data_IF_717581027184
#
_entry.id   IF_717581027184
#
_cell.length_a   1.000
_cell.length_b   1.000
_cell.length_c   1.000
_cell.angle_alpha   90.00
_cell.angle_beta   90.00
_cell.angle_gamma   90.00
#
_symmetry.space_group_name_H-M   'P 1'
#
loop_
_entity.id
_entity.type
_entity.pdbx_description
1 polymer ?
#
# COMPACT_ATOMS: atom_id res chain seq x y z
N UNK A 1 9.17 10.59 0.17
CA UNK A 1 8.27 10.26 1.63
C UNK A 1 6.99 10.98 0.48
N UNK A 2 7.20 11.96 0.46
CA UNK A 2 5.25 13.14 0.56
C UNK A 2 4.96 12.37 -1.37
N UNK A 3 6.01 12.53 -2.43
CA UNK A 3 6.08 11.66 -3.45
C UNK A 3 5.25 10.72 -3.90
N UNK A 4 5.85 9.60 -3.24
CA UNK A 4 5.64 8.12 -2.59
C UNK A 4 4.06 7.99 -2.46
N UNK A 5 3.92 8.35 -1.05
CA UNK A 5 2.56 8.78 -0.76
C UNK A 5 1.28 9.33 -1.55
N UNK A 6 1.66 9.97 -2.40
CA UNK A 6 1.09 10.87 -3.37
C UNK A 6 0.17 10.05 -4.55
N UNK A 7 1.50 9.36 -5.09
CA UNK A 7 1.30 8.49 -5.87
C UNK A 7 0.95 6.67 -5.54
N UNK A 8 0.88 6.35 -4.32
CA UNK A 8 -0.06 5.57 -3.81
C UNK A 8 -1.52 5.91 -3.37
N UNK A 9 -1.90 6.91 -3.11
CA UNK A 9 -3.19 7.42 -3.09
C UNK A 9 -3.78 7.86 -4.11
N UNK A 10 -3.06 8.19 -5.28
CA UNK A 10 -3.70 7.95 -6.65
C UNK A 10 -4.10 6.95 -6.82
N UNK A 11 -2.93 5.44 -6.60
CA UNK A 11 -3.23 4.38 -7.28
C UNK A 11 -5.13 3.90 -6.22
N UNK A 12 -4.96 4.21 -4.84
CA UNK A 12 -6.38 4.35 -4.37
C UNK A 12 -7.72 5.10 -4.63
N UNK A 13 -7.28 5.99 -5.67
CA UNK A 13 -7.79 6.97 -5.98
C UNK A 13 -8.94 7.75 -4.41
N UNK A 14 -7.86 7.86 -3.75
CA UNK A 14 -8.06 8.44 -2.49
C UNK A 14 -8.20 10.00 -2.54
N UNK A 15 -9.57 10.86 -2.32
CA UNK A 15 -9.39 12.36 -2.23
C UNK A 15 -8.34 12.83 -1.98
N UNK A 16 -8.46 14.14 -2.90
CA UNK A 16 -7.27 15.48 -2.68
C UNK A 16 -7.03 15.53 -0.98
N UNK A 17 -8.33 15.48 -0.35
CA UNK A 17 -8.70 15.84 0.96
C UNK A 17 -7.38 14.94 2.05
N UNK A 18 -7.86 13.72 1.77
CA UNK A 18 -7.29 12.76 2.30
C UNK A 18 -5.72 12.51 2.09
N UNK A 19 -5.30 12.85 0.59
CA UNK A 19 -3.91 13.25 0.36
C UNK A 19 -2.99 14.18 1.54
N UNK A 20 -3.67 15.32 1.09
CA UNK A 20 -3.60 16.52 2.08
C UNK A 20 -3.19 15.80 3.44
N UNK A 21 -4.05 15.42 3.82
CA UNK A 21 -4.03 15.09 5.44
C UNK A 21 -3.31 14.09 5.68
N UNK A 22 -3.09 13.33 5.23
CA UNK A 22 -2.16 11.93 4.70
C UNK A 22 -0.83 12.25 4.63
N UNK A 23 -0.68 13.55 4.03
CA UNK A 23 1.08 14.14 3.44
C UNK A 23 1.44 14.86 4.99
N UNK A 24 0.42 15.37 5.37
CA UNK A 24 0.95 16.31 6.93
C UNK A 24 1.23 15.64 7.97
N UNK A 25 0.39 14.41 8.17
CA UNK A 25 0.46 13.53 9.06
C UNK A 25 1.93 13.01 8.97
N UNK A 26 1.90 11.67 7.92
CA UNK A 26 3.40 11.71 7.56
C UNK A 26 4.67 12.60 7.60
N UNK A 27 4.49 13.61 7.68
CA UNK A 27 5.62 14.56 7.79
C UNK A 27 6.10 14.60 9.22
N UNK A 28 4.82 15.16 9.93
CA UNK A 28 4.73 15.69 10.93
C UNK A 28 5.57 14.24 12.28
N UNK A 29 5.09 13.01 11.83
CA UNK A 29 5.55 11.77 12.79
C UNK A 29 7.06 11.38 11.83
N UNK A 30 7.53 11.47 10.68
CA UNK A 30 8.84 11.67 10.41
C UNK A 30 9.30 12.73 11.37
N UNK A 31 9.13 13.95 11.06
CA UNK A 31 9.96 14.43 12.01
C UNK A 31 9.87 14.37 13.05
N UNK A 32 9.29 13.71 13.80
CA UNK A 32 9.32 13.66 14.85
C UNK A 32 10.24 12.07 15.02
N UNK A 33 10.36 11.24 14.41
CA UNK A 33 10.98 10.03 14.17
C UNK A 33 12.67 10.34 13.88
N UNK A 34 12.67 11.93 13.35
CA UNK A 34 14.15 12.06 13.01
C UNK A 34 14.64 12.74 14.40
N UNK A 35 13.98 13.54 14.99
CA UNK A 35 14.54 14.00 16.38
C UNK A 35 14.88 12.89 17.35
N UNK A 36 14.61 11.89 17.42
CA UNK A 36 14.92 11.38 18.14
C UNK A 36 16.77 10.33 17.95
N UNK A 37 17.71 10.39 19.18
CA UNK A 37 18.70 9.88 18.97
C UNK A 37 18.95 9.03 18.71
N UNK A 38 19.46 8.27 17.60
CA UNK A 38 19.55 6.60 16.55
C UNK A 38 20.83 6.33 16.56
N UNK A 39 21.45 4.82 17.16
CA UNK A 39 22.68 4.32 16.31
C UNK A 39 22.57 5.17 14.92
N UNK A 40 23.43 5.25 14.43
CA UNK A 40 23.79 6.15 13.20
C UNK A 40 23.95 4.73 11.80
N UNK A 41 23.50 3.29 12.23
CA UNK A 41 23.26 2.33 11.70
C UNK A 41 21.72 2.14 11.29
N UNK A 42 21.12 3.08 11.77
CA UNK A 42 19.64 2.70 12.10
C UNK A 42 18.53 3.60 11.61
N UNK A 43 18.06 3.19 10.35
CA UNK A 43 17.04 3.89 8.90
C UNK A 43 15.56 4.31 9.67
N UNK A 44 14.72 5.25 9.53
CA UNK A 44 13.44 5.36 9.88
C UNK A 44 12.32 4.45 8.84
N UNK A 45 11.85 3.57 9.15
CA UNK A 45 11.19 3.51 8.16
C UNK A 45 9.87 3.62 8.38
N UNK A 46 9.13 3.60 7.05
CA UNK A 46 7.39 4.04 6.73
C UNK A 46 6.88 2.83 5.59
N UNK A 47 5.45 2.67 6.54
CA UNK A 47 4.46 2.07 5.95
C UNK A 47 3.68 2.56 5.60
N UNK A 48 2.56 2.47 4.62
CA UNK A 48 1.39 3.46 4.09
C UNK A 48 0.17 1.69 3.90
N UNK A 49 -0.60 1.54 4.42
CA UNK A 49 -1.96 0.62 4.17
C UNK A 49 -2.97 1.60 3.74
N UNK A 50 -3.89 0.81 3.35
CA UNK A 50 -5.63 1.08 3.21
C UNK A 50 -5.64 0.19 4.21
N UNK A 51 -6.84 0.22 4.72
CA UNK A 51 -7.49 -0.95 5.97
C UNK A 51 -9.43 -0.13 5.93
N UNK A 52 -9.86 -2.11 6.27
CA UNK A 52 -11.38 -1.69 6.36
C UNK A 52 -11.86 -1.32 5.25
N UNK A 53 -11.77 -2.29 3.83
CA UNK A 53 -11.60 -2.17 2.25
C UNK A 53 -11.66 -0.54 1.91
N UNK A 54 -11.00 -0.12 1.99
CA UNK A 54 -10.96 1.27 1.81
C UNK A 54 -11.61 2.57 2.59
N UNK A 55 -11.37 2.11 3.64
CA UNK A 55 -12.20 3.43 4.76
C UNK A 55 -11.21 3.78 5.51
N UNK A 56 -10.06 3.38 5.55
CA UNK A 56 -9.02 3.81 6.73
C UNK A 56 -7.55 4.03 6.05
N UNK A 57 -7.32 5.08 5.71
CA UNK A 57 -5.84 5.21 5.58
C UNK A 57 -4.86 5.09 7.11
N UNK A 58 -3.95 4.05 6.75
CA UNK A 58 -2.68 4.11 8.06
C UNK A 58 -1.92 4.11 7.38
N UNK A 59 -0.70 5.02 7.80
CA UNK A 59 0.58 5.78 8.18
C UNK A 59 1.02 5.26 9.47
N UNK A 60 2.43 4.70 9.10
CA UNK A 60 2.98 3.75 10.49
C UNK A 60 4.71 4.24 9.88
N UNK A 61 5.06 4.94 10.75
CA UNK A 61 6.54 5.10 11.22
C UNK A 61 7.80 4.56 12.77
N UNK A 62 8.20 3.93 12.08
CA UNK A 62 9.20 3.20 13.02
C UNK A 62 10.39 3.49 13.13
N UNK A 63 11.00 4.13 14.05
CA UNK A 63 12.17 4.52 14.37
C UNK A 63 12.94 3.39 15.40
N UNK A 64 14.45 3.53 15.56
CA UNK A 64 15.09 2.44 16.77
C UNK A 64 15.35 3.56 18.04
N UNK A 65 14.47 4.45 18.31
CA UNK A 65 15.30 5.24 19.15
C UNK A 65 13.96 5.07 20.41
N UNK A 66 14.58 5.07 21.71
CA UNK A 66 14.03 4.82 22.70
C UNK A 66 13.46 5.63 23.68
N UNK A 67 11.92 5.45 23.86
CA UNK A 67 11.12 6.29 24.55
C UNK A 67 9.32 6.44 24.03
N UNK A 68 8.72 6.94 23.94
CA UNK A 68 7.34 7.36 23.97
C UNK A 68 7.20 8.69 23.32
N UNK A 69 6.43 8.81 21.66
CA UNK A 69 6.40 10.44 21.62
C UNK A 69 5.19 10.94 22.70
N UNK A 70 5.68 12.11 23.01
CA UNK A 70 4.42 12.43 24.14
C UNK A 70 4.18 13.32 23.30
N UNK A 71 2.64 13.92 23.30
CA UNK A 71 1.27 15.03 23.13
C UNK A 71 1.66 15.95 23.97
N UNK A 72 2.59 17.01 23.43
CA UNK A 72 2.50 18.30 24.64
C UNK A 72 1.93 19.27 23.97
N UNK A 73 1.50 19.96 25.08
CA UNK A 73 0.78 21.52 24.69
C UNK A 73 1.55 22.41 24.66
N UNK A 74 1.93 22.90 23.24
CA UNK A 74 2.86 23.71 23.19
C UNK A 74 2.98 25.35 24.60
N UNK A 75 3.76 25.46 24.94
CA UNK A 75 3.84 26.73 25.84
C UNK A 75 4.49 27.65 25.12
N UNK A 76 3.91 28.54 24.85
CA UNK A 76 4.42 29.92 24.16
C UNK A 76 5.13 30.23 23.29
N UNK A 77 6.39 30.19 22.66
CA UNK A 77 7.25 30.50 21.67
C UNK A 77 7.56 29.01 21.28
N UNK A 78 7.19 28.02 21.42
CA UNK A 78 7.91 26.40 21.62
C UNK A 78 7.90 26.01 20.39
N UNK A 79 8.73 25.95 19.71
CA UNK A 79 8.65 24.94 18.31
C UNK A 79 8.41 23.82 18.20
N UNK A 80 8.90 23.17 19.43
CA UNK A 80 8.35 21.76 19.53
C UNK A 80 6.76 21.33 20.20
N UNK A 81 6.03 20.55 19.85
CA UNK A 81 4.90 19.95 20.57
C UNK A 81 3.57 19.86 19.49
N UNK A 82 3.46 21.08 18.81
CA UNK A 82 2.42 21.02 17.26
C UNK A 82 1.98 19.73 16.74
N UNK A 83 3.69 19.03 16.01
CA UNK A 83 3.18 17.95 15.19
C UNK A 83 1.83 16.82 15.54
N UNK A 84 2.24 16.54 16.62
CA UNK A 84 1.44 14.96 17.79
C UNK A 84 0.08 15.79 17.82
N UNK A 85 -0.14 16.95 18.26
CA UNK A 85 -1.08 17.73 18.13
C UNK A 85 -1.99 17.70 17.05
N UNK A 86 -1.48 18.26 16.19
CA UNK A 86 -1.73 17.78 14.33
C UNK A 86 -2.14 16.60 14.05
N UNK A 87 -1.30 15.70 14.35
CA UNK A 87 -1.79 14.34 13.90
C UNK A 87 -2.91 13.58 14.91
N UNK A 88 -2.74 14.03 16.25
CA UNK A 88 -3.92 13.69 17.16
C UNK A 88 -5.44 14.35 16.23
N UNK A 89 -5.75 16.15 16.08
CA UNK A 89 -6.57 16.39 15.04
C UNK A 89 -7.29 15.92 13.97
N UNK A 90 -5.99 15.46 12.79
CA UNK A 90 -6.76 14.90 12.31
C UNK A 90 -6.77 13.09 11.95
N UNK A 91 -5.94 12.64 12.66
CA UNK A 91 -6.21 11.20 13.19
C UNK A 91 -7.53 10.86 13.92
N UNK A 92 -8.63 9.67 12.68
CA UNK A 92 -9.59 8.76 13.38
C UNK A 92 -9.11 8.23 14.78
N UNK A 93 -8.10 7.70 14.54
CA UNK A 93 -7.04 7.04 15.65
C UNK A 93 -5.60 6.99 15.28
N UNK A 94 -4.85 7.43 16.67
CA UNK A 94 -3.05 7.03 16.46
C UNK A 94 -2.38 6.93 17.69
N UNK A 95 -1.62 6.10 17.88
CA UNK A 95 -0.86 5.41 18.84
C UNK A 95 0.42 4.86 18.49
N UNK A 96 1.24 4.07 19.74
CA UNK A 96 2.63 3.92 20.03
C UNK A 96 2.45 2.50 20.08
N UNK A 97 3.27 1.60 18.85
CA UNK A 97 3.47 0.50 19.51
C UNK A 97 4.73 -0.35 19.39
N UNK A 98 5.61 -1.13 19.99
CA UNK A 98 7.12 -1.58 20.47
C UNK A 98 7.21 -2.34 18.43
N UNK A 99 8.24 -2.27 18.76
CA UNK A 99 8.17 -2.81 17.10
C UNK A 99 8.46 -4.53 17.26
N UNK A 100 7.60 -4.85 16.32
CA UNK A 100 7.96 -6.49 16.41
C UNK A 100 9.12 -7.68 16.72
N UNK A 101 9.77 -6.91 16.37
CA UNK A 101 11.38 -7.67 15.92
C UNK A 101 12.19 -7.14 16.61
N UNK A 102 12.86 -6.21 16.89
CA UNK A 102 13.73 -5.36 17.62
C UNK A 102 13.31 -4.03 18.57
N UNK A 103 14.50 -2.97 18.57
CA UNK A 103 14.74 -2.31 19.41
C UNK A 103 13.80 -0.75 18.44
N UNK A 104 12.92 -0.24 19.50
CA UNK A 104 12.45 1.43 19.32
C UNK A 104 11.09 0.96 19.04
N UNK A 105 10.15 1.65 18.20
CA UNK A 105 9.10 1.79 17.77
C UNK A 105 8.24 1.98 17.13
N UNK A 106 7.36 2.11 16.55
CA UNK A 106 5.84 2.05 15.25
C UNK A 106 4.77 3.21 16.11
N UNK A 107 4.99 4.34 15.58
CA UNK A 107 4.37 5.38 15.49
C UNK A 107 3.28 5.31 14.28
N UNK A 108 1.87 5.36 14.91
CA UNK A 108 0.98 5.06 13.42
C UNK A 108 0.20 5.93 14.10
N UNK A 109 -0.92 6.56 12.76
CA UNK A 109 -2.33 7.18 12.50
C UNK A 109 -3.17 6.62 11.74
N UNK A 110 -4.49 6.90 11.59
CA UNK A 110 -5.19 6.10 10.74
C UNK A 110 -6.09 7.35 10.42
N UNK A 111 -6.37 7.84 9.33
CA UNK A 111 -7.00 8.67 8.89
C UNK A 111 -8.14 7.95 8.06
N UNK A 112 -9.39 8.87 8.80
CA UNK A 112 -10.67 8.59 7.29
C UNK A 112 -10.66 8.29 6.20
N UNK A 113 -10.59 7.53 5.16
CA UNK A 113 -10.60 7.81 3.42
C UNK A 113 -11.42 7.08 2.94
N UNK A 114 -12.68 7.57 3.12
CA UNK A 114 -13.95 6.61 2.35
C UNK A 114 -13.53 6.68 1.07
N UNK A 115 -13.90 5.03 0.47
CA UNK A 115 -14.02 5.59 -1.09
C UNK A 115 -11.71 5.26 -1.38
N UNK A 116 -11.04 5.20 -0.45
CA UNK A 116 -9.91 5.02 -0.95
C UNK A 116 -9.44 3.45 -1.12
N UNK A 117 -10.23 2.90 -2.21
CA UNK A 117 -9.88 1.28 -2.31
C UNK A 117 -8.83 1.08 -3.26
N UNK A 118 -8.30 0.21 -2.82
CA UNK A 118 -6.94 -0.21 -3.14
C UNK A 118 -7.30 -1.63 -3.88
N UNK A 119 -8.30 -1.33 -5.41
CA UNK A 119 -8.54 -1.65 -6.06
C UNK A 119 -7.38 -2.44 -7.10
N UNK A 120 -6.44 -3.48 -7.00
CA UNK A 120 -5.51 -3.12 -7.97
C UNK A 120 -5.79 -2.86 -9.21
N UNK A 121 -5.11 -2.28 -9.59
CA UNK A 121 -5.42 -1.49 -11.49
C UNK A 121 -5.81 -2.44 -12.41
N UNK A 122 -6.59 -2.06 -12.44
CA UNK A 122 -7.30 -3.10 -14.14
C UNK A 122 -6.49 -2.89 -15.03
N UNK A 123 -5.25 -3.49 -15.08
CA UNK A 123 -4.16 -3.33 -16.92
C UNK A 123 -5.02 -4.15 -17.50
N UNK A 124 -4.91 -3.30 -18.83
CA UNK A 124 -5.35 -4.06 -20.36
C UNK A 124 -3.58 -4.65 -20.83
N UNK A 125 -3.32 -5.34 -20.79
CA UNK A 125 -2.04 -6.01 -21.27
C UNK A 125 -2.23 -7.26 -22.32
N UNK A 126 -1.38 -7.32 -23.05
CA UNK A 126 -1.20 -8.64 -24.36
C UNK A 126 -0.72 -9.46 -23.01
N UNK A 127 -1.48 -10.74 -23.79
CA UNK A 127 -1.57 -11.89 -22.90
C UNK A 127 -0.13 -12.46 -22.64
N UNK A 128 0.89 -12.20 -23.66
CA UNK A 128 2.15 -13.05 -23.15
C UNK A 128 2.95 -12.27 -22.28
N UNK A 129 2.06 -10.96 -21.50
CA UNK A 129 3.29 -9.95 -20.36
C UNK A 129 2.32 -10.22 -19.48
N UNK A 130 1.77 -11.55 -19.19
CA UNK A 130 0.79 -11.95 -17.95
C UNK A 130 2.21 -12.83 -17.01
N UNK A 131 2.14 -12.55 -15.81
CA UNK A 131 2.86 -13.14 -15.28
C UNK A 131 2.10 -14.32 -13.69
N UNK A 132 2.99 -15.22 -13.38
CA UNK A 132 2.68 -15.92 -12.29
C UNK A 132 2.13 -14.93 -11.29
N UNK A 133 1.00 -15.36 -10.11
CA UNK A 133 1.17 -14.21 -8.80
C UNK A 133 -0.23 -13.28 -9.25
N UNK A 134 -0.12 -12.67 -11.13
CA UNK A 134 -1.65 -11.76 -11.14
C UNK A 134 -2.56 -12.26 -10.91
N UNK A 135 -3.60 -11.66 -10.88
CA UNK A 135 -5.24 -12.13 -11.28
C UNK A 135 -5.26 -11.77 -12.75
N UNK A 136 -6.27 -12.51 -13.44
CA UNK A 136 -6.78 -12.41 -14.64
C UNK A 136 -8.22 -12.56 -14.97
N UNK A 137 -8.99 -11.47 -15.85
CA UNK A 137 -10.39 -11.35 -15.51
C UNK A 137 -10.60 -12.27 -16.85
N UNK A 138 -11.74 -13.75 -16.42
CA UNK A 138 -12.18 -14.74 -17.22
C UNK A 138 -13.13 -15.29 -17.25
N UNK A 139 -14.12 -15.65 -17.98
CA UNK A 139 -15.33 -16.10 -17.75
C UNK A 139 -16.67 -14.83 -16.54
N UNK A 140 -16.47 -13.59 -16.69
CA UNK A 140 -16.95 -12.61 -15.36
C UNK A 140 -16.11 -12.34 -14.01
N UNK A 141 -15.62 -12.84 -13.75
CA UNK A 141 -14.67 -13.58 -12.31
C UNK A 141 -12.98 -13.47 -12.95
N UNK A 142 -12.24 -13.22 -11.34
CA UNK A 142 -11.43 -13.16 -11.17
C UNK A 142 -10.52 -14.37 -10.75
N UNK A 143 -9.60 -14.91 -11.67
CA UNK A 143 -8.65 -15.56 -11.38
C UNK A 143 -7.46 -15.42 -11.11
N UNK A 144 -6.49 -16.07 -10.15
CA UNK A 144 -5.16 -15.95 -9.50
C UNK A 144 -4.47 -16.93 -10.93
N UNK A 145 -3.45 -16.33 -11.09
CA UNK A 145 -2.20 -17.11 -12.18
C UNK A 145 -1.64 -17.96 -11.90
N UNK A 146 -1.26 -19.09 -11.56
CA UNK A 146 -0.88 -19.98 -11.00
C UNK A 146 0.49 -20.48 -11.88
N UNK A 147 0.53 -20.07 -13.36
CA UNK A 147 1.43 -20.39 -14.06
C UNK A 147 1.06 -19.96 -15.34
N UNK A 148 2.58 -19.75 -16.53
CA UNK A 148 2.19 -18.86 -17.74
C UNK A 148 3.22 -19.83 -18.21
N UNK A 149 2.66 -20.39 -19.74
CA UNK A 149 3.81 -20.71 -20.73
C UNK A 149 3.46 -19.84 -22.24
N UNK A 150 4.23 -20.18 -22.88
CA UNK A 150 4.11 -19.99 -24.06
C UNK A 150 4.40 -21.48 -25.21
N UNK A 151 3.38 -21.38 -25.93
CA UNK A 151 3.24 -22.92 -26.81
C UNK A 151 2.50 -21.49 -28.13
N UNK A 152 3.57 -22.66 -29.68
CA UNK A 152 3.04 -22.11 -31.07
C UNK A 152 2.22 -22.73 -31.92
N UNK A 153 1.28 -22.30 -32.86
CA UNK A 153 0.16 -22.65 -33.39
C UNK A 153 0.98 -23.39 -34.72
N UNK A 154 0.49 -24.48 -34.81
CA UNK A 154 1.22 -25.19 -36.54
C UNK A 154 0.89 -23.80 -37.34
N UNK A 155 0.10 -23.14 -37.25
CA UNK A 155 0.40 -21.87 -38.06
C UNK A 155 1.26 -20.86 -38.08
N UNK A 156 2.46 -21.06 -37.27
CA UNK A 156 3.37 -20.15 -36.39
C UNK A 156 2.99 -19.15 -35.59
N UNK A 157 1.80 -18.97 -35.53
CA UNK A 157 1.56 -18.12 -34.27
C UNK A 157 1.97 -18.21 -33.00
N UNK A 158 2.16 -17.17 -32.07
CA UNK A 158 2.90 -17.84 -30.65
C UNK A 158 0.81 -17.89 -29.26
N UNK A 159 0.73 -18.62 -28.85
CA UNK A 159 -0.56 -18.79 -27.90
C UNK A 159 0.12 -18.73 -26.22
N UNK A 160 -0.30 -17.98 -25.83
CA UNK A 160 0.01 -18.37 -24.62
C UNK A 160 -1.32 -18.94 -23.69
N UNK A 161 -0.39 -19.96 -22.76
CA UNK A 161 -1.24 -20.60 -22.25
C UNK A 161 -1.22 -20.43 -20.18
N UNK A 162 -2.17 -19.72 -19.76
CA UNK A 162 -2.57 -19.38 -18.22
C UNK A 162 -3.29 -20.72 -17.18
N UNK A 163 -2.31 -20.89 -16.63
CA UNK A 163 -2.79 -21.68 -15.76
C UNK A 163 -4.00 -21.04 -14.42
N UNK A 164 -4.80 -21.16 -13.91
CA UNK A 164 -5.11 -21.10 -13.19
C UNK A 164 -5.52 -21.45 -11.75
N UNK A 165 -5.09 -21.20 -10.18
CA UNK A 165 -5.16 -21.62 -9.06
C UNK A 165 -7.07 -22.22 -8.54
N UNK A 166 -7.27 -22.03 -9.28
CA UNK A 166 -9.13 -22.44 -9.23
C UNK A 166 -8.94 -24.07 -9.63
N UNK A 167 -7.92 -24.96 -10.23
CA UNK A 167 -8.24 -26.08 -10.89
C UNK A 167 -9.31 -26.06 -12.00
N UNK A 168 -9.73 -25.25 -12.60
CA UNK A 168 -10.17 -24.81 -13.18
C UNK A 168 -9.56 -24.72 -15.19
N UNK A 169 -9.92 -24.76 -16.19
CA UNK A 169 -9.62 -24.78 -17.03
C UNK A 169 -8.69 -23.80 -17.54
N UNK A 170 -7.19 -24.39 -18.27
CA UNK A 170 -6.16 -23.34 -17.94
C UNK A 170 -6.88 -22.57 -19.86
N UNK A 171 -6.55 -20.83 -19.43
CA UNK A 171 -6.76 -20.17 -20.72
C UNK A 171 -6.03 -20.02 -21.15
N UNK A 172 -6.21 -20.35 -23.15
CA UNK A 172 -5.24 -20.56 -24.12
C UNK A 172 -5.79 -19.36 -25.08
N UNK A 173 -5.00 -18.21 -24.94
CA UNK A 173 -4.87 -17.13 -25.47
C UNK A 173 -3.95 -17.07 -26.71
N UNK A 174 -3.95 -15.87 -27.86
CA UNK A 174 -3.35 -15.96 -28.73
C UNK A 174 -2.12 -14.16 -28.05
N UNK A 175 -0.86 -14.67 -28.18
CA UNK A 175 0.30 -13.84 -27.45
C UNK A 175 -0.32 -12.18 -27.31
N UNK A 176 -0.67 -11.60 -28.51
CA UNK A 176 -1.09 -10.02 -28.33
C UNK A 176 -2.79 -9.82 -27.96
N UNK A 177 -3.81 -10.78 -27.77
CA UNK A 177 -4.74 -10.69 -27.35
C UNK A 177 -4.64 -9.99 -26.03
N UNK A 178 -5.77 -9.20 -25.95
CA UNK A 178 -5.58 -8.54 -24.67
C UNK A 178 -6.36 -8.19 -23.30
N UNK A 179 -5.62 -8.92 -22.60
CA UNK A 179 -6.33 -9.71 -21.20
C UNK A 179 -6.30 -8.36 -20.04
N UNK A 180 -7.68 -8.11 -19.25
CA UNK A 180 -7.51 -7.38 -17.80
C UNK A 180 -7.13 -8.24 -16.70
N UNK A 181 -6.03 -7.78 -16.16
CA UNK A 181 -5.16 -8.11 -15.25
C UNK A 181 -4.90 -6.71 -13.46
N UNK A 182 -4.31 -8.02 -12.77
CA UNK A 182 -4.40 -7.23 -11.34
C UNK A 182 -3.05 -7.68 -11.03
N UNK A 183 -2.00 -6.74 -10.71
CA UNK A 183 -1.24 -7.36 -9.63
C UNK A 183 -1.03 -7.74 -8.53
N UNK A 184 -2.14 -7.64 -8.01
CA UNK A 184 -2.22 -8.52 -6.56
C UNK A 184 -3.54 -9.38 -6.41
N UNK A 185 -3.59 -10.25 -6.19
CA UNK A 185 -4.88 -11.78 -5.61
C UNK A 185 -6.36 -10.25 -4.99
N UNK A 186 -7.00 -11.17 -5.34
CA UNK A 186 -8.00 -10.33 -4.55
C UNK A 186 -7.61 -10.41 -3.10
N UNK A 187 -8.10 -9.27 -2.67
CA UNK A 187 -7.98 -9.18 -1.02
C UNK A 187 -8.90 -9.76 -0.69
N UNK A 188 -8.86 -10.49 -0.06
CA UNK A 188 -9.86 -11.94 0.72
C UNK A 188 -10.28 -10.64 1.95
N UNK A 189 -11.71 -10.60 1.60
CA UNK A 189 -12.24 -9.94 3.23
C UNK A 189 -12.11 -11.11 4.18
N UNK A 190 -11.18 -10.37 5.30
CA UNK A 190 -10.81 -11.17 6.56
C UNK A 190 -12.20 -9.84 7.18
#
# INVERSE_FOLDING_TARGET
MRALLRARLGEWRASQAVSADGELVLSELVTNALRVPVPGDRMVGVHIACREKGALLRVEVSDAGPGRPEVRQPRGTDTGGRGLMLVAALAHRWGVDERPAGIGKTVWAELLAPGADPVPPELEIAAVTVRPGQCVRAWGAWHSVRAVRSERYASGGLAVVITLDDGGPALRLHAAELVTVRTHGPVVAS
#
